data_IF_594585732305
#
_entry.id   IF_594585732305
#
_cell.length_a   1.000
_cell.length_b   1.000
_cell.length_c   1.000
_cell.angle_alpha   90.00
_cell.angle_beta   90.00
_cell.angle_gamma   90.00
#
_symmetry.space_group_name_H-M   'P 1'
#
loop_
_entity.id
_entity.type
_entity.pdbx_description
1 polymer ?
#
# COMPACT_ATOMS: atom_id res chain seq x y z
N UNK A 1 -11.33 -38.27 -5.99
CA UNK A 1 -11.83 -36.88 -5.77
C UNK A 1 -11.46 -36.63 -4.91
N UNK A 2 -12.14 -37.50 -3.89
CA UNK A 2 -11.95 -36.38 -2.32
C UNK A 2 -10.44 -36.25 -2.35
N UNK A 3 -9.02 -37.18 -2.51
CA UNK A 3 -7.97 -37.05 -2.41
C UNK A 3 -7.76 -35.25 -3.52
N UNK A 4 -8.45 -35.11 -4.77
CA UNK A 4 -7.76 -33.92 -5.50
C UNK A 4 -8.39 -32.77 -4.71
N UNK A 5 -9.42 -33.17 -3.80
CA UNK A 5 -9.83 -31.32 -3.47
C UNK A 5 -9.21 -31.29 -1.94
N UNK A 6 -8.39 -32.16 -1.37
CA UNK A 6 -7.55 -32.37 -0.24
C UNK A 6 -6.05 -31.64 -1.19
N UNK A 7 -5.86 -32.07 -2.23
CA UNK A 7 -4.81 -31.67 -2.95
C UNK A 7 -5.35 -29.86 -3.25
N UNK A 8 -6.61 -29.82 -4.07
CA UNK A 8 -6.69 -28.15 -3.79
C UNK A 8 -6.16 -27.60 -2.80
N UNK A 9 -7.43 -28.16 -1.81
CA UNK A 9 -7.08 -26.87 -0.48
C UNK A 9 -5.70 -26.83 0.00
N UNK A 10 -4.72 -27.89 -0.21
CA UNK A 10 -3.06 -27.62 0.29
C UNK A 10 -2.46 -26.50 -0.53
N UNK A 11 -2.81 -26.74 -2.00
CA UNK A 11 -2.27 -25.52 -3.06
C UNK A 11 -2.92 -24.25 -2.91
N UNK A 12 -4.00 -23.89 -2.61
CA UNK A 12 -4.73 -22.61 -2.02
C UNK A 12 -4.12 -21.91 -1.08
N UNK A 13 -3.86 -23.19 0.03
CA UNK A 13 -2.99 -22.50 1.27
C UNK A 13 -1.92 -22.09 1.10
N UNK A 14 -0.80 -23.09 -0.13
CA UNK A 14 0.44 -22.22 -0.18
C UNK A 14 0.60 -21.37 -1.14
N UNK A 15 -0.57 -20.96 -1.99
CA UNK A 15 -0.95 -19.51 -2.61
C UNK A 15 -1.47 -18.62 -1.53
N UNK A 16 -1.73 -18.54 -0.95
CA UNK A 16 -2.10 -17.74 0.40
C UNK A 16 -1.16 -17.66 1.31
N UNK A 17 0.06 -18.51 1.35
CA UNK A 17 1.53 -18.24 2.46
C UNK A 17 1.97 -17.00 1.79
N UNK A 18 2.19 -16.99 -0.11
CA UNK A 18 2.71 -16.80 -0.80
C UNK A 18 2.03 -15.07 -0.82
N UNK A 19 0.77 -15.03 -1.35
CA UNK A 19 0.07 -14.00 -1.46
C UNK A 19 0.71 -12.28 0.22
N UNK A 20 0.46 -13.60 1.12
CA UNK A 20 0.36 -12.82 2.36
C UNK A 20 1.74 -12.33 2.67
N UNK A 21 3.00 -13.14 2.25
CA UNK A 21 4.04 -12.60 2.17
C UNK A 21 4.60 -11.25 1.36
N UNK A 22 4.01 -11.20 -0.07
CA UNK A 22 3.75 -10.66 -1.01
C UNK A 22 3.38 -9.31 -0.54
N UNK A 23 2.26 -9.43 0.04
CA UNK A 23 1.49 -8.19 0.84
C UNK A 23 2.06 -7.94 1.79
N UNK A 24 2.93 -8.52 3.13
CA UNK A 24 3.62 -7.85 4.01
C UNK A 24 4.93 -7.36 3.16
N UNK A 25 5.76 -7.43 2.55
CA UNK A 25 6.56 -6.89 1.38
C UNK A 25 6.39 -5.84 0.58
N UNK A 26 5.19 -5.45 -0.14
CA UNK A 26 4.59 -4.06 -0.56
C UNK A 26 4.14 -3.32 0.26
N UNK A 27 3.75 -3.86 1.63
CA UNK A 27 3.56 -2.75 2.96
C UNK A 27 4.44 -1.98 3.49
N UNK A 28 6.00 -2.83 3.53
CA UNK A 28 6.74 -2.48 4.04
C UNK A 28 7.74 -1.27 2.93
N UNK A 29 7.69 -1.37 1.98
CA UNK A 29 7.71 -0.71 0.79
C UNK A 29 7.45 0.11 0.73
N UNK A 30 5.94 0.50 1.17
CA UNK A 30 4.99 1.46 1.09
C UNK A 30 5.20 2.43 1.71
N UNK A 31 5.03 1.76 2.95
CA UNK A 31 5.31 3.35 4.78
C UNK A 31 6.87 3.25 4.45
N UNK A 32 7.54 3.08 3.64
CA UNK A 32 9.40 3.59 3.48
C UNK A 32 8.91 4.61 2.45
N UNK A 33 8.17 4.61 1.32
CA UNK A 33 8.03 5.73 0.22
C UNK A 33 7.08 7.42 1.20
N UNK A 34 6.13 6.67 2.02
CA UNK A 34 5.17 7.73 2.32
C UNK A 34 6.49 8.38 3.44
N UNK A 35 7.48 8.12 4.59
CA UNK A 35 8.31 8.59 5.01
C UNK A 35 8.79 9.22 4.33
N UNK A 36 9.48 8.95 3.24
CA UNK A 36 10.55 9.69 2.48
C UNK A 36 9.44 11.36 1.97
N UNK A 37 8.21 11.00 1.16
CA UNK A 37 7.38 11.99 0.94
C UNK A 37 7.23 12.89 2.05
N UNK A 38 7.06 12.04 3.35
CA UNK A 38 6.91 13.28 4.63
C UNK A 38 8.40 14.23 4.49
N UNK A 39 9.38 13.82 4.54
CA UNK A 39 10.58 14.34 4.85
C UNK A 39 10.71 15.20 3.99
N UNK A 40 10.25 14.90 2.65
CA UNK A 40 10.36 16.18 1.07
C UNK A 40 9.38 17.43 2.09
N UNK A 41 8.21 16.99 2.13
CA UNK A 41 7.32 17.84 2.50
C UNK A 41 7.87 19.15 3.79
N UNK A 42 8.25 18.16 4.33
CA UNK A 42 8.85 19.08 5.69
C UNK A 42 9.95 20.03 5.21
N UNK A 43 11.00 19.41 4.49
CA UNK A 43 12.21 20.58 3.48
C UNK A 43 11.28 21.65 2.55
N UNK A 44 10.26 21.41 1.38
CA UNK A 44 9.56 22.02 1.16
C UNK A 44 8.72 23.34 2.10
N UNK A 45 8.37 23.00 3.29
CA UNK A 45 8.02 23.73 4.51
C UNK A 45 9.12 24.76 5.31
N UNK A 46 10.30 24.55 4.88
CA UNK A 46 11.12 24.76 5.42
C UNK A 46 11.90 26.11 4.71
N UNK A 47 12.11 25.77 3.30
CA UNK A 47 12.53 26.42 2.06
C UNK A 47 11.02 27.83 1.98
N UNK A 48 9.85 27.34 2.29
CA UNK A 48 9.05 28.41 1.77
C UNK A 48 9.13 29.45 3.35
N UNK A 49 9.22 28.86 3.88
CA UNK A 49 9.77 29.62 5.62
C UNK A 49 10.68 30.45 5.33
N UNK A 50 11.74 29.85 4.86
CA UNK A 50 12.99 30.92 4.37
C UNK A 50 12.66 31.86 3.35
N UNK A 51 12.28 31.73 2.07
CA UNK A 51 11.17 32.47 1.22
C UNK A 51 10.47 33.67 1.86
N UNK A 52 9.57 33.58 2.93
CA UNK A 52 8.90 34.59 3.61
C UNK A 52 9.94 35.34 4.27
N UNK A 53 10.76 34.64 5.10
CA UNK A 53 11.48 35.50 6.16
C UNK A 53 12.21 36.72 4.98
N UNK A 54 12.87 36.07 4.01
CA UNK A 54 13.49 37.07 2.93
C UNK A 54 13.45 37.45 2.60
N UNK A 55 11.96 37.59 1.98
CA UNK A 55 10.81 38.53 1.28
C UNK A 55 9.96 39.59 2.32
N UNK A 56 10.64 39.23 3.40
CA UNK A 56 9.64 40.53 4.74
C UNK A 56 11.19 41.21 5.04
N UNK A 57 12.55 40.77 4.61
CA UNK A 57 13.31 41.31 4.65
C UNK A 57 13.72 43.03 3.93
N UNK A 58 13.13 42.03 2.71
CA UNK A 58 13.05 42.73 1.65
C UNK A 58 12.08 44.05 1.72
N UNK A 59 11.18 44.06 1.95
CA UNK A 59 9.94 45.12 2.57
C UNK A 59 10.47 46.15 3.54
N UNK A 60 10.78 45.46 4.39
CA UNK A 60 11.22 46.60 5.54
C UNK A 60 12.49 47.12 5.18
N UNK A 61 13.44 46.63 4.46
CA UNK A 61 14.80 47.42 3.68
C UNK A 61 13.85 48.56 2.82
N UNK A 62 12.71 48.22 2.69
CA UNK A 62 12.19 49.31 1.11
C UNK A 62 11.31 50.14 2.02
N UNK A 63 10.53 50.09 3.47
CA UNK A 63 10.20 50.78 3.97
C UNK A 63 10.59 51.85 4.98
N UNK A 64 12.30 51.63 5.39
CA UNK A 64 12.36 52.21 6.10
C UNK A 64 13.47 53.24 5.98
N UNK A 65 13.26 53.60 4.49
CA UNK A 65 14.06 55.00 4.02
C UNK A 65 15.60 55.33 3.83
N UNK A 66 15.93 53.82 4.88
CA UNK A 66 17.64 53.67 4.90
C UNK A 66 18.24 53.45 3.90
N UNK A 67 18.97 54.06 3.19
CA UNK A 67 19.59 53.75 2.16
C UNK A 67 20.63 52.42 2.47
N UNK A 68 19.64 51.67 2.51
CA UNK A 68 20.76 49.98 1.88
C UNK A 68 21.17 50.41 0.70
N UNK A 69 22.35 49.66 0.72
CA UNK A 69 22.96 49.69 -0.46
C UNK A 69 22.22 49.27 -1.97
N UNK A 70 22.44 49.78 -3.18
CA UNK A 70 21.62 48.43 -4.17
C UNK A 70 22.09 47.18 -3.83
N UNK A 71 23.42 46.92 -3.59
CA UNK A 71 24.03 45.75 -3.34
C UNK A 71 23.72 44.79 -2.66
N UNK A 72 23.05 45.37 -1.23
CA UNK A 72 22.34 44.60 -0.49
C UNK A 72 21.39 44.35 -0.78
N UNK A 73 20.82 45.14 -1.25
CA UNK A 73 19.40 44.64 -2.25
C UNK A 73 19.37 43.80 -3.01
N UNK A 74 20.29 44.07 -3.86
CA UNK A 74 20.53 42.84 -4.93
C UNK A 74 21.27 40.85 -4.62
N UNK A 75 21.61 41.35 -3.69
CA UNK A 75 21.86 40.25 -2.91
C UNK A 75 21.15 39.77 -2.33
N UNK A 76 19.90 40.15 -1.36
CA UNK A 76 18.93 39.64 -0.84
C UNK A 76 17.96 39.13 -2.06
N UNK A 77 17.73 39.93 -2.78
CA UNK A 77 17.04 39.55 -4.55
C UNK A 77 17.60 37.88 -4.62
N UNK A 78 18.69 38.04 -4.98
CA UNK A 78 19.96 37.19 -5.73
C UNK A 78 19.23 35.66 -4.75
N UNK A 79 19.40 35.76 -3.66
CA UNK A 79 19.22 34.35 -2.19
C UNK A 79 17.77 34.01 -1.98
N UNK A 80 16.78 35.11 -2.46
CA UNK A 80 15.06 34.57 -2.81
C UNK A 80 15.15 33.74 -3.93
N UNK A 81 15.75 34.08 -5.31
CA UNK A 81 15.59 33.28 -6.18
C UNK A 81 15.69 31.78 -6.55
N UNK A 82 17.42 31.98 -5.53
CA UNK A 82 17.90 30.69 -5.20
C UNK A 82 17.22 29.85 -4.12
N UNK A 83 16.76 30.16 -3.28
CA UNK A 83 15.23 29.24 -2.73
C UNK A 83 14.50 29.15 -3.31
N UNK A 84 13.81 29.95 -4.16
CA UNK A 84 12.34 29.60 -5.39
C UNK A 84 13.61 28.28 -6.57
N UNK A 85 14.10 28.37 -6.68
CA UNK A 85 14.97 27.15 -7.48
C UNK A 85 14.97 25.87 -6.65
N UNK A 86 15.53 26.25 -4.85
CA UNK A 86 16.03 25.24 -4.59
C UNK A 86 14.24 23.99 -4.23
N UNK A 87 13.39 25.50 -4.17
CA UNK A 87 11.66 25.24 -3.86
C UNK A 87 11.24 24.23 -5.34
N UNK A 88 11.41 24.73 -6.66
CA UNK A 88 10.98 23.99 -7.14
C UNK A 88 11.44 22.36 -7.38
N UNK A 89 13.10 22.33 -7.33
CA UNK A 89 13.61 21.12 -7.15
C UNK A 89 12.66 20.38 -6.41
N UNK A 90 12.70 20.61 -5.02
CA UNK A 90 11.72 19.78 -3.90
C UNK A 90 10.34 19.58 -4.55
N UNK A 91 9.65 20.26 -4.82
CA UNK A 91 8.59 19.83 -5.34
C UNK A 91 8.44 19.16 -6.83
N UNK A 92 8.92 19.10 -7.80
CA UNK A 92 9.40 18.00 -8.93
C UNK A 92 9.68 16.53 -8.00
N UNK A 93 10.59 16.53 -7.03
CA UNK A 93 11.14 15.04 -6.23
C UNK A 93 10.48 14.64 -5.31
N UNK A 94 9.03 15.55 -4.96
CA UNK A 94 7.55 15.36 -4.38
C UNK A 94 7.04 14.47 -5.28
N UNK A 95 6.40 15.20 -6.22
CA UNK A 95 5.52 15.11 -7.20
C UNK A 95 6.14 13.62 -8.15
N UNK A 96 7.30 13.47 -7.89
CA UNK A 96 8.19 11.63 -8.49
C UNK A 96 8.01 10.82 -7.38
N UNK A 97 7.86 11.27 -5.76
CA UNK A 97 7.95 10.18 -5.24
C UNK A 97 6.31 9.82 -4.70
N UNK A 98 5.34 11.13 -5.14
CA UNK A 98 4.19 10.25 -4.96
C UNK A 98 3.37 9.31 -6.35
N UNK A 99 3.80 9.83 -7.16
CA UNK A 99 3.80 8.63 -8.22
C UNK A 99 4.20 7.17 -7.96
N UNK A 100 5.25 7.38 -7.63
CA UNK A 100 5.69 5.80 -6.99
C UNK A 100 5.41 5.55 -5.89
N UNK A 101 4.98 6.34 -5.08
CA UNK A 101 4.04 5.60 -3.82
C UNK A 101 2.39 5.25 -4.28
N UNK A 102 1.79 6.13 -5.26
CA UNK A 102 0.52 5.81 -5.69
C UNK A 102 0.83 4.28 -6.36
N UNK A 103 1.63 3.86 -7.04
CA UNK A 103 2.04 2.25 -7.74
C UNK A 103 2.40 1.49 -6.79
N UNK A 104 2.86 1.92 -6.05
CA UNK A 104 2.93 0.58 -4.26
C UNK A 104 1.80 0.47 -3.89
N UNK A 105 1.14 1.61 -3.68
CA UNK A 105 -0.38 1.53 -3.58
C UNK A 105 -1.53 0.69 -3.97
N UNK A 106 -1.34 0.86 -5.17
CA UNK A 106 -2.29 -0.10 -6.12
C UNK A 106 -1.82 -1.48 -6.11
N UNK A 107 -0.40 -1.71 -5.96
CA UNK A 107 0.11 -2.76 -6.18
C UNK A 107 -0.52 -3.28 -4.70
N UNK A 108 -0.52 -2.72 -3.62
CA UNK A 108 -1.22 -3.38 -2.35
C UNK A 108 -2.68 -3.48 -2.50
N UNK A 109 -3.48 -2.96 -3.17
CA UNK A 109 -4.89 -3.27 -3.12
C UNK A 109 -4.60 -4.34 -4.22
N UNK A 110 -4.18 -4.45 -5.34
CA UNK A 110 -4.51 -5.66 -6.44
C UNK A 110 -3.64 -6.86 -5.32
N UNK A 111 -3.01 -6.92 -4.37
CA UNK A 111 -2.90 -8.17 -3.86
C UNK A 111 -3.79 -8.65 -2.72
N UNK A 112 -4.78 -7.40 -2.12
CA UNK A 112 -5.69 -7.70 -1.19
C UNK A 112 -6.85 -8.51 -2.27
N UNK A 113 -7.26 -7.71 -3.46
CA UNK A 113 -8.23 -8.26 -4.21
C UNK A 113 -7.55 -9.40 -4.44
N UNK A 114 -6.73 -10.12 -5.13
CA UNK A 114 -6.09 -11.59 -5.21
C UNK A 114 -6.88 -12.09 -4.03
N UNK A 115 -6.22 -11.79 -2.33
CA UNK A 115 -6.40 -12.50 -1.14
C UNK A 115 -7.72 -12.72 -1.17
N UNK A 116 -8.81 -11.64 -1.57
CA UNK A 116 -10.14 -11.93 -1.16
C UNK A 116 -11.01 -13.26 -2.13
N UNK A 117 -10.22 -12.96 -3.28
CA UNK A 117 -10.75 -14.08 -4.62
C UNK A 117 -10.52 -15.21 -3.84
N UNK A 118 -9.43 -15.28 -3.26
CA UNK A 118 -8.53 -17.40 -2.91
C UNK A 118 -9.36 -17.42 -1.32
N UNK A 119 -10.34 -16.24 -0.97
CA UNK A 119 -11.05 -16.77 0.42
C UNK A 119 -12.26 -17.37 -0.32
N UNK A 120 -12.85 -16.36 -0.99
CA UNK A 120 -14.01 -17.16 -1.94
C UNK A 120 -13.88 -18.54 -2.47
N UNK A 121 -12.50 -18.63 -3.21
CA UNK A 121 -12.48 -20.37 -3.93
C UNK A 121 -12.12 -21.35 -2.19
N UNK A 122 -11.48 -20.61 -1.19
CA UNK A 122 -11.74 -21.67 -0.36
C UNK A 122 -12.51 -21.81 0.65
N UNK A 123 -13.44 -20.72 0.04
CA UNK A 123 -15.34 -21.08 1.08
C UNK A 123 -15.99 -22.03 -0.18
N UNK A 124 -16.18 -22.19 -1.42
CA UNK A 124 -16.83 -23.24 -2.54
C UNK A 124 -16.30 -24.01 -2.44
N UNK A 125 -14.87 -24.49 -1.79
CA UNK A 125 -14.00 -25.44 -1.77
C UNK A 125 -14.48 -26.61 -0.51
N UNK A 126 -14.33 -25.72 0.46
CA UNK A 126 -14.65 -26.12 1.58
C UNK A 126 -16.44 -26.92 1.61
N UNK A 127 -17.12 -25.77 0.92
CA UNK A 127 -18.55 -27.20 0.66
C UNK A 127 -18.37 -27.68 0.20
N UNK A 128 -17.80 -27.95 -0.94
CA UNK A 128 -17.11 -29.10 -1.85
C UNK A 128 -16.97 -29.82 -0.70
N UNK A 129 -16.03 -30.31 0.02
CA UNK A 129 -15.48 -31.27 0.67
C UNK A 129 -16.47 -31.88 1.91
N UNK A 130 -17.45 -30.52 2.48
CA UNK A 130 -18.30 -30.58 3.31
C UNK A 130 -19.54 -31.70 2.79
N UNK A 131 -20.15 -31.43 1.54
CA UNK A 131 -20.86 -32.28 0.57
C UNK A 131 -20.92 -33.96 0.32
N UNK A 132 -19.09 -34.22 0.04
CA UNK A 132 -18.67 -35.40 0.07
C UNK A 132 -18.33 -36.18 0.85
N UNK A 133 -18.18 -35.23 2.07
CA UNK A 133 -18.61 -36.35 3.38
C UNK A 133 -19.71 -36.53 3.93
N UNK A 134 -20.53 -35.84 3.52
CA UNK A 134 -22.03 -36.12 4.50
C UNK A 134 -22.54 -37.09 3.29
N UNK A 135 -22.69 -37.02 1.76
CA UNK A 135 -22.81 -38.51 0.61
C UNK A 135 -22.34 -39.39 1.56
N UNK A 136 -20.61 -39.48 1.40
CA UNK A 136 -20.53 -40.59 1.76
C UNK A 136 -20.96 -41.26 3.85
N UNK A 137 -21.49 -40.33 4.40
CA UNK A 137 -21.47 -40.93 5.81
C UNK A 137 -23.06 -41.56 5.33
N UNK A 138 -24.06 -40.85 4.53
CA UNK A 138 -25.14 -41.38 4.29
C UNK A 138 -25.02 -42.82 3.56
N UNK A 139 -24.27 -42.72 2.45
CA UNK A 139 -24.17 -44.13 1.82
C UNK A 139 -23.98 -45.19 3.22
N UNK A 140 -22.91 -44.96 3.76
CA UNK A 140 -22.10 -45.92 4.86
C UNK A 140 -23.44 -46.86 5.41
N UNK A 141 -24.38 -45.41 5.89
CA UNK A 141 -25.56 -45.49 7.18
C UNK A 141 -26.73 -46.58 5.95
N UNK A 142 -26.69 -46.14 4.74
CA UNK A 142 -27.83 -46.57 4.31
C UNK A 142 -27.25 -48.20 3.87
N UNK A 143 -25.91 -48.31 3.90
CA UNK A 143 -25.61 -49.79 3.68
C UNK A 143 -25.71 -50.50 4.71
N UNK A 144 -25.09 -49.62 6.23
CA UNK A 144 -25.35 -50.53 7.11
C UNK A 144 -26.90 -50.80 7.74
N UNK A 145 -28.07 -50.09 7.30
CA UNK A 145 -29.30 -50.52 7.37
C UNK A 145 -29.58 -51.80 5.95
N UNK A 146 -29.18 -51.90 5.11
CA UNK A 146 -29.46 -52.78 4.10
C UNK A 146 -28.88 -54.43 5.15
N UNK A 147 -27.85 -53.99 4.92
CA UNK A 147 -26.94 -55.32 6.07
C UNK A 147 -27.35 -55.72 7.18
N UNK A 148 -28.43 -54.89 7.75
CA UNK A 148 -28.79 -55.57 9.06
C UNK A 148 -30.36 -55.98 8.67
N UNK A 149 -31.03 -55.44 7.82
CA UNK A 149 -32.57 -55.69 7.02
C UNK A 149 -31.87 -57.37 6.63
N UNK A 150 -30.97 -57.87 6.07
CA UNK A 150 -31.06 -58.92 5.54
C UNK A 150 -30.50 -59.73 6.57
N UNK A 151 -30.21 -59.44 7.78
CA UNK A 151 -29.35 -60.59 8.57
C UNK A 151 -30.72 -60.46 10.07
N UNK A 152 -31.68 -59.77 9.36
CA UNK A 152 -33.05 -60.30 10.62
C UNK A 152 -33.80 -60.87 9.62
N UNK A 153 -33.66 -61.58 8.31
CA UNK A 153 -34.06 -62.97 7.87
C UNK A 153 -33.40 -64.62 8.64
#
# INVERSE_FOLDING_TARGET
MYSDLLRRKRILALYESKLKLELSNANRIYEVLLAKESDITLEIRSIRKRIQATNQLVRQTSDTGNGTSSDTQLSIFRYVQFNEGELKVHETRLDESRIISSEAHQKLIDIKLKLKKLDEHRRDLGISIEKIVEFSEQRDMDEAYLARRLYIK
#
